data_IF_381233567929
#
_entry.id   IF_381233567929
#
_cell.length_a   1.000
_cell.length_b   1.000
_cell.length_c   1.000
_cell.angle_alpha   90.00
_cell.angle_beta   90.00
_cell.angle_gamma   90.00
#
_symmetry.space_group_name_H-M   'P 1'
#
loop_
_entity.id
_entity.type
_entity.pdbx_description
1 polymer ?
#
# COMPACT_ATOMS: atom_id res chain seq x y z
N UNK A 1 -36.12 -0.63 5.82
CA UNK A 1 -35.61 -0.24 6.83
C UNK A 1 -34.54 -0.42 6.65
N UNK A 2 -33.65 0.74 6.67
CA UNK A 2 -32.11 1.37 6.73
C UNK A 2 -31.77 0.81 7.65
N UNK A 3 -30.60 0.27 8.23
CA UNK A 3 -29.21 0.17 8.65
C UNK A 3 -28.13 0.83 8.10
N UNK A 4 -27.38 2.17 9.18
CA UNK A 4 -26.54 3.00 8.32
C UNK A 4 -25.36 2.37 8.49
N UNK A 5 -24.39 2.17 7.55
CA UNK A 5 -23.48 1.60 7.16
C UNK A 5 -21.59 2.80 7.14
N UNK A 6 -22.26 3.45 8.35
CA UNK A 6 -20.94 4.55 8.62
C UNK A 6 -20.89 4.30 10.40
N UNK A 7 -19.59 3.92 10.45
CA UNK A 7 -19.36 3.31 11.30
C UNK A 7 -18.82 1.63 12.00
N UNK A 8 -16.92 1.51 11.42
CA UNK A 8 -16.68 0.29 11.60
C UNK A 8 -15.20 0.27 11.58
N UNK A 9 -14.51 1.21 10.39
CA UNK A 9 -12.98 1.26 10.28
C UNK A 9 -12.55 1.68 11.57
N UNK A 10 -13.05 2.29 12.77
CA UNK A 10 -12.24 3.09 14.03
C UNK A 10 -11.91 2.04 15.03
N UNK A 11 -11.80 0.64 14.70
CA UNK A 11 -12.13 -0.54 15.78
C UNK A 11 -10.16 -0.97 15.07
N UNK A 12 -9.49 -0.62 14.86
CA UNK A 12 -7.92 -1.09 14.84
C UNK A 12 -7.62 0.45 14.94
N UNK A 13 -7.92 1.61 15.12
CA UNK A 13 -7.93 2.65 16.10
C UNK A 13 -8.39 3.24 17.10
N UNK A 14 -9.08 2.17 17.81
CA UNK A 14 -9.97 2.37 19.25
C UNK A 14 -9.05 1.19 20.11
N UNK A 15 -8.25 1.00 20.30
CA UNK A 15 -7.58 0.57 21.27
C UNK A 15 -7.29 1.37 22.79
N UNK A 16 -8.33 1.56 23.68
CA UNK A 16 -7.88 2.44 24.86
C UNK A 16 -8.93 3.70 25.46
N UNK A 17 -9.63 3.33 26.77
CA UNK A 17 -9.97 4.76 26.72
C UNK A 17 -9.15 5.62 27.21
N UNK A 18 -9.60 6.90 27.23
CA UNK A 18 -10.40 8.17 27.86
C UNK A 18 -10.23 9.34 27.25
N UNK A 19 -11.07 10.29 27.59
CA UNK A 19 -11.28 11.47 27.44
C UNK A 19 -11.42 12.57 26.29
N UNK A 20 -12.46 13.01 25.97
CA UNK A 20 -12.99 14.01 25.86
C UNK A 20 -13.28 14.88 24.21
N UNK A 21 -14.23 15.02 23.98
CA UNK A 21 -14.78 15.37 22.54
C UNK A 21 -14.67 17.48 23.19
N UNK A 22 -14.31 17.42 21.48
CA UNK A 22 -15.46 18.80 21.21
C UNK A 22 -15.68 18.86 20.14
N UNK A 23 -16.92 19.35 19.94
CA UNK A 23 -18.21 19.24 18.56
C UNK A 23 -18.18 20.47 18.25
N UNK A 24 -17.79 20.30 16.50
CA UNK A 24 -18.75 21.64 15.57
C UNK A 24 -19.42 20.79 14.43
N UNK A 25 -20.46 21.43 14.22
CA UNK A 25 -21.54 20.72 13.60
C UNK A 25 -21.63 21.14 11.88
N UNK A 26 -21.92 20.54 11.07
CA UNK A 26 -22.71 20.93 9.59
C UNK A 26 -23.00 19.79 8.47
N UNK A 27 -24.45 20.16 8.02
CA UNK A 27 -24.91 19.02 7.38
C UNK A 27 -24.20 18.97 5.89
N UNK A 28 -24.68 17.50 5.66
CA UNK A 28 -23.83 16.65 4.38
C UNK A 28 -24.21 16.56 2.79
N UNK A 29 -23.27 17.01 2.32
CA UNK A 29 -23.11 16.81 0.30
C UNK A 29 -21.84 15.80 0.50
N UNK A 30 -22.47 14.60 -0.69
CA UNK A 30 -21.35 13.74 -0.96
C UNK A 30 -20.27 13.73 -0.71
N UNK A 31 -20.55 12.59 0.46
CA UNK A 31 -19.00 11.63 0.86
C UNK A 31 -18.49 11.23 -0.10
N UNK A 32 -17.24 11.80 -0.60
CA UNK A 32 -15.87 11.43 -0.85
C UNK A 32 -15.40 10.34 -0.02
N UNK A 33 -15.37 9.26 0.21
CA UNK A 33 -14.58 8.04 1.05
C UNK A 33 -13.39 9.20 1.43
N UNK A 34 -12.91 9.78 2.82
CA UNK A 34 -11.82 10.30 3.00
C UNK A 34 -10.49 9.16 3.45
N UNK A 35 -9.85 9.93 3.18
CA UNK A 35 -8.57 8.44 3.36
C UNK A 35 -7.57 9.49 4.93
N UNK A 36 -7.80 8.71 5.64
CA UNK A 36 -7.39 8.57 7.34
C UNK A 36 -5.96 8.56 7.07
N UNK A 37 -5.26 9.61 7.51
CA UNK A 37 -3.72 10.02 7.88
C UNK A 37 -3.72 9.94 9.64
N UNK A 38 -3.64 9.26 9.89
CA UNK A 38 -3.82 9.05 11.51
C UNK A 38 -2.29 8.36 12.24
N UNK A 39 -1.89 8.84 13.35
CA UNK A 39 -1.19 8.35 13.82
C UNK A 39 -1.09 6.98 14.67
N UNK A 40 -1.50 5.78 13.83
CA UNK A 40 -2.07 4.56 13.94
C UNK A 40 -2.03 4.20 15.53
N UNK A 41 -2.54 4.30 16.67
CA UNK A 41 -2.91 3.46 17.60
C UNK A 41 -2.63 2.58 18.17
N UNK A 42 -2.48 1.47 17.45
CA UNK A 42 -2.22 -0.29 17.28
C UNK A 42 -0.89 -0.15 17.16
N UNK A 43 -0.08 1.12 16.58
CA UNK A 43 1.35 0.95 16.56
C UNK A 43 1.87 0.41 18.03
N UNK A 44 2.01 1.12 18.76
CA UNK A 44 2.48 1.23 20.34
C UNK A 44 2.73 -0.53 20.58
N UNK A 45 1.17 -1.43 20.16
CA UNK A 45 1.17 -2.75 20.28
C UNK A 45 2.04 -3.73 19.51
N UNK A 46 3.18 -3.16 18.93
CA UNK A 46 3.74 -3.62 17.74
C UNK A 46 5.27 -3.18 18.43
N UNK A 47 5.57 -2.35 18.85
CA UNK A 47 6.66 -1.57 19.54
C UNK A 47 7.34 -0.72 18.76
N UNK A 48 6.38 -0.09 18.32
CA UNK A 48 7.09 0.80 17.24
C UNK A 48 7.75 1.82 17.93
N UNK A 49 9.01 2.48 17.20
CA UNK A 49 10.05 3.23 17.64
C UNK A 49 9.30 4.77 17.22
N UNK A 50 9.79 5.72 18.20
CA UNK A 50 9.54 7.21 17.77
C UNK A 50 10.03 7.54 16.98
N UNK A 51 9.30 8.38 16.16
CA UNK A 51 9.70 9.33 14.86
C UNK A 51 9.09 8.10 13.57
N UNK A 52 8.53 7.39 13.32
CA UNK A 52 7.67 6.45 12.64
C UNK A 52 6.59 6.98 12.09
N UNK A 53 6.25 7.26 10.65
CA UNK A 53 5.17 7.61 10.42
C UNK A 53 4.51 6.55 10.01
N UNK A 54 2.98 6.31 10.46
CA UNK A 54 2.23 5.31 9.64
C UNK A 54 1.20 5.63 8.36
N UNK A 55 1.10 5.75 7.41
CA UNK A 55 -0.28 6.27 6.44
C UNK A 55 -1.16 5.05 5.75
N UNK A 56 -2.04 4.75 6.39
CA UNK A 56 -3.41 3.75 5.97
C UNK A 56 -3.86 3.58 4.87
N UNK A 57 -3.83 2.70 4.05
CA UNK A 57 -4.84 2.69 3.05
C UNK A 57 -5.49 1.30 2.95
N UNK A 58 -6.27 1.18 3.43
CA UNK A 58 -6.95 -0.44 4.24
C UNK A 58 -8.64 -0.19 4.10
N UNK A 59 -9.48 -0.44 2.63
CA UNK A 59 -10.42 -0.42 2.95
C UNK A 59 -11.28 -1.70 2.86
N UNK A 60 -12.40 -1.72 2.39
CA UNK A 60 -13.61 -2.31 2.37
C UNK A 60 -14.05 -2.19 1.46
N UNK A 61 -13.91 -1.08 0.24
CA UNK A 61 -14.39 -1.29 -0.77
C UNK A 61 -13.23 -1.65 -2.02
N UNK A 62 -13.49 -2.18 -2.90
CA UNK A 62 -12.79 -2.22 -4.40
C UNK A 62 -11.81 -1.72 -4.23
N UNK A 63 -11.21 -0.76 -5.05
CA UNK A 63 -10.63 0.49 -4.89
C UNK A 63 -10.33 1.62 -4.03
N UNK A 64 -8.97 2.39 -4.04
CA UNK A 64 -8.81 3.47 -3.07
C UNK A 64 -7.33 4.15 -3.97
N UNK A 65 -7.95 5.41 -4.35
CA UNK A 65 -6.56 5.92 -4.59
C UNK A 65 -6.20 7.26 -3.75
N UNK A 66 -5.30 7.58 -3.48
CA UNK A 66 -4.22 8.70 -2.98
C UNK A 66 -3.30 9.56 -3.06
N UNK A 67 -3.37 10.53 -2.53
CA UNK A 67 -1.86 11.14 -2.71
C UNK A 67 -1.47 11.77 -1.24
N UNK A 68 -0.25 11.60 -1.40
CA UNK A 68 0.06 11.77 0.49
C UNK A 68 1.73 12.70 -0.20
N UNK A 69 2.17 13.60 0.65
CA UNK A 69 3.43 14.30 0.76
C UNK A 69 4.19 13.30 1.78
N UNK A 70 5.12 12.67 1.12
CA UNK A 70 6.45 12.39 2.20
C UNK A 70 7.09 13.31 2.06
N UNK A 71 7.37 14.01 3.07
CA UNK A 71 8.15 15.04 3.56
C UNK A 71 9.73 14.95 3.14
N UNK A 72 10.39 13.60 2.19
CA UNK A 72 11.61 13.72 1.95
C UNK A 72 12.21 14.63 1.11
N UNK A 73 12.42 15.96 1.19
CA UNK A 73 12.97 17.01 -0.19
C UNK A 73 14.32 16.76 0.63
N UNK A 74 14.97 16.99 -0.69
CA UNK A 74 16.47 17.60 -0.72
C UNK A 74 16.44 18.81 -0.82
N UNK A 75 17.08 20.33 -0.13
CA UNK A 75 17.99 21.18 0.11
C UNK A 75 18.56 21.60 -1.31
N UNK A 76 17.85 22.38 -2.36
CA UNK A 76 16.89 23.65 -2.28
C UNK A 76 16.16 23.30 -3.25
N UNK A 77 15.38 22.62 -3.15
CA UNK A 77 13.70 22.29 -3.78
C UNK A 77 12.63 22.43 -2.89
N UNK A 78 12.12 23.15 -2.88
CA UNK A 78 10.76 23.75 -2.18
C UNK A 78 9.50 22.95 -2.36
N UNK A 79 9.44 21.72 -2.90
CA UNK A 79 8.50 20.92 -3.11
C UNK A 79 8.46 19.64 -2.49
N UNK A 80 7.48 19.37 -1.09
CA UNK A 80 7.11 18.23 -0.84
C UNK A 80 7.15 16.97 -2.29
N UNK A 81 8.11 15.62 -1.65
CA UNK A 81 8.20 14.28 -3.00
C UNK A 81 6.71 14.05 -2.77
N UNK A 82 5.45 14.07 -3.77
CA UNK A 82 4.71 13.48 -3.98
C UNK A 82 4.20 11.78 -4.71
N UNK A 83 3.58 11.73 -3.21
CA UNK A 83 3.75 10.08 -3.56
C UNK A 83 2.20 9.43 -3.72
N UNK A 84 1.60 8.95 -5.11
CA UNK A 84 0.26 8.77 -5.23
C UNK A 84 0.11 7.19 -5.25
N UNK A 85 -0.74 6.94 -4.07
CA UNK A 85 -1.44 5.51 -3.76
C UNK A 85 -2.45 4.40 -4.05
N UNK A 86 -2.30 3.60 -4.51
CA UNK A 86 -3.62 2.92 -5.20
C UNK A 86 -3.30 1.25 -4.54
N UNK A 87 -5.04 1.41 -3.89
CA UNK A 87 -4.59 -0.36 -3.69
C UNK A 87 -6.04 -0.22 -4.45
N UNK A 88 -5.78 -2.05 -4.89
CA UNK A 88 -7.36 -2.37 -5.78
C UNK A 88 -7.36 -3.90 -5.34
N UNK A 89 -8.72 -4.73 -4.82
CA UNK A 89 -8.79 -6.10 -5.31
C UNK A 89 -9.70 -6.04 -6.60
N UNK A 90 -9.03 -6.73 -7.17
CA UNK A 90 -9.19 -6.88 -8.36
C UNK A 90 -10.23 -8.13 -8.64
N UNK A 91 -10.40 -8.96 -7.69
CA UNK A 91 -11.58 -9.92 -7.46
C UNK A 91 -11.04 -11.19 -8.83
N UNK A 92 -10.08 -11.44 -9.29
CA UNK A 92 -9.27 -11.89 -10.56
C UNK A 92 -10.30 -11.88 -11.76
N UNK A 93 -10.60 -10.43 -12.03
CA UNK A 93 -10.65 -10.30 -13.27
C UNK A 93 -9.44 -9.56 -13.91
N UNK A 94 -9.68 -10.05 -15.30
CA UNK A 94 -8.60 -9.09 -16.23
C UNK A 94 -8.20 -7.83 -15.84
N UNK A 95 -7.39 -7.05 -16.70
CA UNK A 95 -7.36 -5.55 -16.16
C UNK A 95 -8.36 -5.17 -17.67
N UNK A 96 -8.78 -3.96 -17.47
CA UNK A 96 -9.63 -3.05 -18.70
C UNK A 96 -9.01 -2.85 -19.58
N UNK A 97 -9.45 -2.01 -20.53
CA UNK A 97 -8.14 -1.61 -21.64
C UNK A 97 -7.53 -0.47 -21.22
N UNK A 98 -8.34 0.43 -20.32
CA UNK A 98 -7.73 1.73 -19.80
C UNK A 98 -7.72 1.43 -18.47
N UNK A 99 -6.90 2.01 -17.91
CA UNK A 99 -6.69 2.51 -16.47
C UNK A 99 -5.80 4.10 -16.28
N UNK A 100 -5.67 4.79 -16.90
CA UNK A 100 -5.45 6.15 -17.09
C UNK A 100 -6.39 6.77 -15.67
N UNK A 101 -7.39 6.86 -15.55
CA UNK A 101 -8.48 7.67 -14.46
C UNK A 101 -7.89 6.87 -13.10
N UNK A 102 -7.27 5.68 -13.22
CA UNK A 102 -7.01 5.48 -11.36
C UNK A 102 -5.54 5.94 -11.20
N UNK A 103 -4.93 6.73 -12.17
CA UNK A 103 -4.07 7.72 -11.76
C UNK A 103 -3.94 9.22 -11.68
N UNK A 104 -5.26 9.22 -11.91
CA UNK A 104 -5.75 10.97 -11.58
C UNK A 104 -5.72 11.31 -13.18
N UNK A 105 -5.48 13.01 -12.72
CA UNK A 105 -5.22 13.73 -13.98
C UNK A 105 -3.34 14.13 -13.24
N UNK A 106 -3.59 13.60 -12.20
CA UNK A 106 -1.94 13.80 -11.28
C UNK A 106 -0.87 13.06 -12.30
N UNK A 107 -1.27 12.12 -13.12
CA UNK A 107 0.08 11.59 -14.03
C UNK A 107 0.33 12.07 -15.11
N UNK A 108 -0.69 13.01 -15.63
CA UNK A 108 -0.12 13.68 -16.78
C UNK A 108 0.35 15.41 -16.54
N UNK A 109 0.32 15.94 -15.20
CA UNK A 109 0.48 17.21 -14.76
C UNK A 109 1.80 17.09 -14.49
N UNK A 110 2.35 16.22 -14.16
CA UNK A 110 4.03 16.14 -13.19
C UNK A 110 4.19 16.41 -12.27
N UNK A 111 2.78 16.37 -11.41
CA UNK A 111 2.77 16.85 -9.58
C UNK A 111 3.09 15.58 -8.78
N UNK A 112 3.19 14.58 -9.60
CA UNK A 112 2.92 13.08 -8.92
C UNK A 112 4.84 12.41 -9.35
N UNK A 113 5.54 11.99 -8.17
CA UNK A 113 7.00 11.52 -8.29
C UNK A 113 7.02 10.21 -8.30
N UNK A 114 6.16 9.42 -7.61
CA UNK A 114 6.09 8.18 -7.61
C UNK A 114 4.43 7.46 -7.48
N UNK A 115 4.47 6.11 -8.03
CA UNK A 115 3.28 5.65 -8.06
C UNK A 115 3.18 4.18 -7.40
N UNK A 116 2.94 3.99 -5.86
CA UNK A 116 2.35 2.78 -5.28
C UNK A 116 1.30 1.89 -5.93
N UNK A 117 0.90 0.96 -5.92
CA UNK A 117 0.36 0.30 -6.83
C UNK A 117 0.11 -1.21 -6.17
N UNK A 118 -0.83 -1.57 -5.17
CA UNK A 118 -0.93 -2.75 -4.25
C UNK A 118 -2.27 -3.30 -4.97
N UNK A 119 -2.23 -4.33 -5.40
CA UNK A 119 -3.22 -5.26 -6.09
C UNK A 119 -3.63 -6.46 -5.33
N UNK A 120 -4.79 -6.98 -5.51
CA UNK A 120 -4.93 -7.99 -4.81
C UNK A 120 -5.91 -8.66 -5.34
N UNK A 121 -6.29 -10.53 -5.01
CA UNK A 121 -6.55 -11.00 -5.98
C UNK A 121 -6.58 -11.37 -7.46
N UNK A 122 -5.27 -10.70 -8.24
CA UNK A 122 -4.54 -10.65 -9.36
C UNK A 122 -4.65 -11.80 -9.69
N UNK A 123 -5.08 -12.43 -10.79
CA UNK A 123 -5.46 -13.92 -11.49
C UNK A 123 -4.03 -14.26 -11.47
N UNK A 124 -4.05 -15.94 -11.20
CA UNK A 124 -2.40 -15.89 -11.26
C UNK A 124 -2.32 -17.18 -11.93
N UNK A 125 -3.18 -16.93 -12.92
CA UNK A 125 -3.57 -18.36 -13.88
C UNK A 125 -2.51 -17.85 -15.26
N UNK A 126 -1.12 -18.77 -14.67
CA UNK A 126 -0.21 -18.94 -15.89
C UNK A 126 -1.18 -19.86 -16.79
N UNK A 127 -1.71 -18.90 -17.83
CA UNK A 127 -2.39 -20.03 -19.21
C UNK A 127 -1.06 -20.62 -20.01
N UNK A 128 -1.54 -21.96 -19.44
CA UNK A 128 -0.58 -23.18 -19.97
C UNK A 128 -0.37 -23.22 -21.53
N UNK A 129 0.24 -21.80 -22.21
CA UNK A 129 0.57 -21.74 -23.53
C UNK A 129 2.08 -21.15 -23.30
N UNK A 130 3.28 -22.01 -23.04
CA UNK A 130 4.71 -22.04 -23.36
C UNK A 130 4.67 -20.60 -24.39
N UNK A 131 5.75 -19.52 -22.83
CA UNK A 131 7.04 -18.84 -23.66
C UNK A 131 7.45 -17.88 -22.89
N UNK A 132 8.77 -18.39 -22.22
CA UNK A 132 10.16 -17.65 -21.67
C UNK A 132 10.06 -16.54 -20.66
N UNK A 133 10.51 -16.60 -19.76
CA UNK A 133 11.04 -16.21 -18.77
C UNK A 133 10.64 -14.45 -18.78
N UNK A 134 9.77 -14.13 -19.04
CA UNK A 134 9.56 -12.45 -18.72
C UNK A 134 8.04 -11.79 -18.48
N UNK A 135 7.12 -13.40 -18.65
CA UNK A 135 6.17 -12.43 -18.11
C UNK A 135 5.43 -11.98 -16.42
N UNK A 136 5.80 -10.32 -17.08
CA UNK A 136 4.90 -9.77 -15.93
C UNK A 136 3.33 -10.03 -16.01
N UNK A 137 2.86 -9.84 -15.37
CA UNK A 137 1.05 -10.54 -15.05
C UNK A 137 0.38 -8.94 -15.84
N UNK A 138 -0.52 -9.23 -16.50
CA UNK A 138 -1.26 -8.50 -17.93
C UNK A 138 -1.40 -7.05 -16.53
N UNK A 139 -1.85 -7.33 -15.56
CA UNK A 139 -1.61 -6.05 -14.64
C UNK A 139 -0.87 -5.38 -14.89
N UNK A 140 0.44 -6.01 -14.07
CA UNK A 140 1.90 -5.43 -14.29
C UNK A 140 1.97 -4.45 -16.17
N UNK A 141 1.55 -5.23 -17.23
CA UNK A 141 2.03 -5.09 -18.14
C UNK A 141 1.15 -3.16 -18.39
N UNK A 142 -0.40 -3.29 -18.25
CA UNK A 142 -1.21 -2.26 -18.37
C UNK A 142 -0.72 -1.26 -17.29
N UNK A 143 -0.16 -1.40 -16.05
CA UNK A 143 0.05 -0.19 -15.65
C UNK A 143 1.45 0.05 -15.89
N UNK A 144 2.47 -0.56 -16.24
CA UNK A 144 3.90 0.17 -17.21
C UNK A 144 3.48 0.77 -18.54
N UNK A 145 2.87 0.50 -19.34
CA UNK A 145 1.95 0.63 -20.62
C UNK A 145 1.26 2.20 -20.23
N UNK A 146 0.65 1.64 -19.71
CA UNK A 146 0.15 3.25 -19.08
C UNK A 146 0.89 4.23 -18.45
N UNK A 147 1.52 4.21 -17.45
CA UNK A 147 2.57 4.77 -16.92
C UNK A 147 4.07 5.59 -17.65
N UNK A 148 4.05 4.28 -18.56
CA UNK A 148 5.19 4.79 -19.22
C UNK A 148 5.43 6.13 -20.21
N UNK A 149 3.79 6.67 -20.44
CA UNK A 149 3.65 7.69 -21.06
C UNK A 149 3.52 9.12 -20.91
N UNK A 150 3.94 8.52 -19.67
CA UNK A 150 4.18 10.28 -18.61
C UNK A 150 5.58 10.26 -17.67
N UNK A 151 6.86 9.12 -18.50
CA UNK A 151 8.11 8.92 -17.96
C UNK A 151 8.24 8.47 -16.96
N UNK A 152 7.33 7.27 -16.55
CA UNK A 152 7.59 6.40 -15.29
C UNK A 152 8.34 5.67 -15.53
N UNK A 153 9.14 5.17 -15.04
CA UNK A 153 9.41 3.68 -15.03
C UNK A 153 9.36 2.38 -13.57
N UNK A 154 9.07 1.18 -13.71
CA UNK A 154 8.71 0.09 -12.83
C UNK A 154 10.26 -0.18 -12.26
N UNK A 155 10.17 0.43 -10.97
CA UNK A 155 11.51 0.73 -9.77
C UNK A 155 11.65 -0.86 -8.76
N UNK A 156 10.67 -1.57 -9.00
CA UNK A 156 10.15 -2.63 -8.45
C UNK A 156 9.19 -3.19 -8.58
N UNK A 157 8.60 -4.54 -8.16
CA UNK A 157 7.76 -5.46 -8.57
C UNK A 157 7.56 -6.71 -7.22
N UNK A 158 6.68 -6.87 -6.40
CA UNK A 158 6.82 -7.96 -5.43
C UNK A 158 5.48 -8.66 -5.48
N UNK A 159 5.49 -10.14 -5.92
CA UNK A 159 4.51 -10.81 -6.13
C UNK A 159 4.30 -11.68 -5.39
N UNK A 160 3.25 -12.36 -4.83
CA UNK A 160 2.67 -13.49 -3.92
C UNK A 160 0.92 -13.91 -4.42
N UNK A 161 1.40 -14.81 -5.38
CA UNK A 161 0.07 -15.32 -5.92
C UNK A 161 -1.08 -14.32 -6.59
N UNK A 162 -1.86 -13.99 -5.23
CA UNK A 162 -2.66 -12.61 -6.12
C UNK A 162 -2.95 -11.28 -5.41
N UNK A 163 -1.69 -11.30 -4.96
CA UNK A 163 -1.46 -10.32 -3.90
C UNK A 163 -0.01 -9.49 -4.45
N UNK A 164 -0.03 -8.15 -5.32
CA UNK A 164 1.23 -8.12 -6.22
C UNK A 164 1.06 -6.49 -5.50
N UNK A 165 2.51 -5.91 -5.62
CA UNK A 165 3.16 -4.32 -5.15
C UNK A 165 3.60 -4.09 -6.83
N UNK A 166 3.46 -2.94 -6.97
CA UNK A 166 4.22 -2.67 -7.82
C UNK A 166 5.27 -1.26 -7.72
N UNK A 167 5.75 -0.47 -7.85
CA UNK A 167 6.95 0.73 -7.01
C UNK A 167 6.85 1.19 -8.99
N UNK A 168 6.15 2.21 -8.86
CA UNK A 168 7.40 3.67 -9.83
C UNK A 168 7.66 5.31 -9.57
N UNK A 169 8.06 5.04 -10.41
CA UNK A 169 9.15 6.43 -10.27
C UNK A 169 9.75 7.16 -11.53
N UNK A 170 9.39 8.70 -11.55
CA UNK A 170 10.17 9.40 -12.56
C UNK A 170 11.42 8.96 -12.77
N UNK A 171 12.09 8.95 -14.03
CA UNK A 171 13.60 8.66 -14.14
C UNK A 171 14.06 9.59 -13.42
N UNK A 172 14.27 10.81 -13.63
CA UNK A 172 15.16 11.53 -12.24
C UNK A 172 14.92 11.70 -10.91
N UNK A 173 14.60 10.51 -10.34
CA UNK A 173 14.28 10.40 -9.12
C UNK A 173 15.40 8.99 -8.86
N UNK A 174 15.40 8.10 -10.16
CA UNK A 174 16.32 7.35 -9.52
C UNK A 174 17.57 7.18 -9.02
N UNK A 175 18.62 7.96 -9.29
CA UNK A 175 19.61 8.30 -8.14
C UNK A 175 19.62 8.65 -6.81
N UNK A 176 18.16 8.60 -6.52
CA UNK A 176 17.75 8.73 -4.77
C UNK A 176 17.13 8.10 -4.36
N UNK A 177 16.75 6.62 -5.17
CA UNK A 177 16.40 5.61 -4.44
C UNK A 177 17.91 4.47 -4.56
N UNK A 178 17.79 3.96 -3.12
CA UNK A 178 18.71 3.25 -2.75
C UNK A 178 18.18 2.22 -1.92
N UNK A 179 19.42 0.64 -1.64
CA UNK A 179 19.20 0.05 -0.71
C UNK A 179 17.86 -0.97 -0.77
N UNK A 180 17.36 -0.68 -2.32
CA UNK A 180 15.77 -1.62 -2.73
C UNK A 180 15.91 -2.83 -1.91
N UNK A 181 14.77 -3.63 -1.43
CA UNK A 181 14.20 -5.04 -1.18
C UNK A 181 13.02 -4.81 -1.06
N UNK A 182 12.74 -6.84 -0.85
CA UNK A 182 11.45 -7.09 -1.22
C UNK A 182 11.08 -7.98 -0.63
N UNK A 183 10.33 -8.25 0.13
CA UNK A 183 9.43 -9.30 0.77
C UNK A 183 8.10 -10.12 0.89
N UNK A 184 7.91 -11.29 1.52
CA UNK A 184 6.66 -11.78 0.86
C UNK A 184 6.60 -12.76 2.54
N UNK A 185 5.08 -12.32 3.03
CA UNK A 185 4.97 -13.48 4.03
C UNK A 185 3.45 -13.98 3.69
N UNK A 186 3.34 -15.41 3.76
CA UNK A 186 2.47 -16.05 3.43
C UNK A 186 1.32 -16.62 4.62
N UNK A 187 0.14 -16.13 4.79
CA UNK A 187 -0.64 -16.44 6.03
C UNK A 187 -1.56 -17.25 5.36
N UNK A 188 -2.26 -17.72 4.08
CA UNK A 188 -3.58 -18.53 4.01
C UNK A 188 -2.99 -20.23 4.19
N UNK A 189 -4.31 -20.52 4.82
CA UNK A 189 -4.26 -22.12 4.89
C UNK A 189 -2.87 -22.13 5.91
N UNK A 190 -2.85 -21.28 7.26
CA UNK A 190 -1.80 -21.34 7.84
C UNK A 190 -0.44 -21.15 7.51
N UNK A 191 -0.20 -20.62 6.61
CA UNK A 191 1.10 -19.92 5.90
C UNK A 191 1.52 -21.22 4.53
N UNK A 192 0.69 -21.87 4.38
CA UNK A 192 1.28 -22.88 3.10
C UNK A 192 0.58 -22.36 1.68
N UNK A 193 -0.86 -21.68 1.48
CA UNK A 193 -0.89 -20.73 0.83
C UNK A 193 -0.95 -19.18 0.75
N UNK A 194 -0.44 -18.95 -0.45
CA UNK A 194 -0.48 -16.92 -0.84
C UNK A 194 -1.01 -16.63 -1.40
N UNK A 195 -2.59 -17.08 -1.12
CA UNK A 195 -3.99 -16.11 -1.22
C UNK A 195 -3.71 -15.16 -0.25
N UNK A 196 -3.30 -15.49 0.86
CA UNK A 196 -3.68 -14.37 2.24
C UNK A 196 -1.96 -13.92 2.35
N UNK A 197 -2.10 -12.57 3.09
CA UNK A 197 -0.60 -12.40 3.49
C UNK A 197 -0.20 -11.19 3.06
N UNK A 198 1.09 -11.01 3.07
CA UNK A 198 1.52 -9.20 2.82
C UNK A 198 2.68 -9.64 1.89
N UNK A 199 2.97 -8.39 0.99
CA UNK A 199 4.09 -8.11 0.09
C UNK A 199 4.88 -6.50 0.16
N UNK A 200 5.89 -7.08 0.00
CA UNK A 200 6.56 -5.19 0.75
C UNK A 200 7.48 -4.93 0.07
N UNK A 201 7.62 -3.60 -0.36
CA UNK A 201 8.95 -3.15 -1.10
C UNK A 201 9.46 -2.09 0.28
N UNK A 202 10.60 -2.19 0.57
CA UNK A 202 11.52 -1.07 0.83
C UNK A 202 12.73 -0.24 0.29
N UNK A 203 13.22 0.59 0.48
CA UNK A 203 14.33 1.42 -0.24
C UNK A 203 14.78 2.71 0.79
N UNK A 204 15.81 3.15 0.52
CA UNK A 204 15.86 4.71 1.18
C UNK A 204 15.25 5.79 -0.23
N UNK A 205 14.41 6.33 0.40
CA UNK A 205 14.21 7.40 -0.43
C UNK A 205 14.88 8.83 -0.20
N UNK A 206 15.22 9.37 -1.05
CA UNK A 206 15.84 10.77 -0.78
C UNK A 206 16.47 10.89 0.70
N UNK A 207 17.35 9.89 0.71
CA UNK A 207 17.91 9.70 2.33
C UNK A 207 16.88 9.30 3.91
N UNK A 208 15.86 9.12 3.57
CA UNK A 208 14.40 8.63 4.27
C UNK A 208 14.44 7.09 3.88
N UNK A 209 14.51 6.15 4.92
CA UNK A 209 14.29 5.13 4.75
C UNK A 209 12.86 4.79 4.91
N UNK A 210 11.95 3.64 3.81
CA UNK A 210 10.22 3.87 3.61
C UNK A 210 10.11 2.36 3.06
N UNK A 211 8.71 1.82 4.03
CA UNK A 211 8.59 0.72 3.29
C UNK A 211 7.10 0.47 2.82
N UNK A 212 7.05 0.49 1.81
CA UNK A 212 5.40 -0.04 1.01
C UNK A 212 5.47 -1.28 1.61
N UNK A 213 3.92 -2.13 2.47
CA UNK A 213 3.77 -2.69 2.28
C UNK A 213 1.77 -3.38 2.40
N UNK A 214 1.96 -3.51 0.88
CA UNK A 214 0.09 -4.33 0.32
C UNK A 214 -0.06 -5.59 0.94
N UNK A 215 -1.27 -5.99 1.61
CA UNK A 215 -1.79 -6.64 2.08
C UNK A 215 -2.76 -7.67 1.70
N UNK A 216 -3.16 -8.73 1.88
CA UNK A 216 -4.47 -9.34 1.88
C UNK A 216 -4.73 -10.04 2.76
N UNK A 217 -5.45 -9.64 3.54
CA UNK A 217 -5.94 -10.42 5.38
C UNK A 217 -7.39 -10.79 4.74
N UNK A 218 -7.82 -11.91 5.88
CA UNK A 218 -8.71 -12.19 6.05
C UNK A 218 -10.41 -11.47 5.82
N UNK A 219 -11.29 -11.73 5.15
CA UNK A 219 -12.15 -10.31 5.29
C UNK A 219 -13.28 -10.93 6.35
N UNK A 220 -14.41 -10.07 6.89
CA UNK A 220 -15.28 -10.28 7.31
C UNK A 220 -15.54 -9.70 8.98
N UNK A 221 -15.93 -9.29 9.64
CA UNK A 221 -15.57 -8.78 10.86
C UNK A 221 -15.55 -9.52 12.01
N UNK A 222 -16.33 -10.72 12.03
CA UNK A 222 -15.97 -11.48 12.88
C UNK A 222 -14.27 -12.44 12.97
N UNK A 223 -13.81 -11.88 11.86
CA UNK A 223 -12.06 -12.44 11.81
C UNK A 223 -11.03 -11.34 12.21
N UNK A 224 -11.29 -11.08 13.45
CA UNK A 224 -10.08 -9.70 13.67
C UNK A 224 -9.23 -10.08 14.31
N UNK A 225 -9.31 -11.03 15.16
CA UNK A 225 -8.19 -12.12 16.04
C UNK A 225 -7.46 -12.92 14.67
N UNK A 226 -7.97 -13.22 13.56
CA UNK A 226 -7.04 -13.85 12.91
C UNK A 226 -6.73 -12.78 11.79
N UNK A 227 -7.49 -11.76 11.63
CA UNK A 227 -6.46 -10.25 10.95
C UNK A 227 -4.83 -9.89 11.67
N UNK A 228 -5.18 -9.69 13.18
CA UNK A 228 -4.09 -9.37 13.87
C UNK A 228 -3.09 -10.34 13.97
N UNK A 229 -3.07 -11.87 14.00
CA UNK A 229 -2.33 -12.59 14.19
C UNK A 229 -1.94 -12.51 12.81
N UNK A 230 -2.34 -12.79 11.63
CA UNK A 230 -1.92 -12.81 10.04
C UNK A 230 -0.68 -11.29 9.96
N UNK A 231 -1.25 -9.87 10.26
CA UNK A 231 -0.59 -8.96 10.22
C UNK A 231 0.79 -8.89 11.40
N UNK A 232 0.53 -9.49 12.58
CA UNK A 232 2.06 -9.63 13.62
C UNK A 232 2.85 -10.28 12.57
N UNK A 233 2.33 -11.59 12.19
CA UNK A 233 2.91 -12.56 11.04
C UNK A 233 3.94 -11.61 10.23
N UNK A 234 3.47 -11.17 9.14
CA UNK A 234 3.87 -10.51 8.14
C UNK A 234 4.86 -8.86 8.85
N UNK A 235 4.62 -8.60 10.15
CA UNK A 235 5.62 -7.68 10.66
C UNK A 235 6.36 -8.17 11.11
N UNK A 236 6.54 -9.89 11.76
CA UNK A 236 7.55 -10.46 12.40
C UNK A 236 8.60 -11.32 11.26
N UNK A 237 7.95 -11.52 10.13
CA UNK A 237 8.66 -12.35 9.03
C UNK A 237 9.12 -11.70 8.08
N UNK A 238 8.89 -10.15 7.63
CA UNK A 238 9.53 -9.74 6.98
C UNK A 238 10.72 -9.05 7.23
N UNK A 239 11.64 -9.05 7.05
CA UNK A 239 12.50 -8.72 7.84
C UNK A 239 13.67 -8.45 6.30
N UNK A 240 14.63 -7.58 6.26
CA UNK A 240 15.61 -6.74 5.48
C UNK A 240 17.02 -6.56 5.98
N UNK A 241 17.89 -6.88 4.67
CA UNK A 241 19.33 -7.21 4.78
C UNK A 241 19.50 -5.73 5.41
N UNK A 242 20.80 -5.17 6.18
CA UNK A 242 21.45 -4.30 6.89
C UNK A 242 21.71 -3.79 8.15
N UNK A 243 21.97 -3.11 8.41
CA UNK A 243 22.11 -2.14 9.68
C UNK A 243 21.55 -1.28 10.43
N UNK A 244 20.58 -0.55 9.54
CA UNK A 244 19.01 0.46 9.43
C UNK A 244 18.16 -0.34 8.36
N UNK A 245 16.95 -0.10 9.64
CA UNK A 245 15.60 -0.22 9.45
C UNK A 245 15.18 -1.81 8.72
N UNK A 246 15.78 -3.03 9.73
CA UNK A 246 15.74 -4.18 9.18
C UNK A 246 14.14 -4.89 9.44
N UNK A 247 13.59 -4.45 9.95
CA UNK A 247 11.76 -4.34 10.50
C UNK A 247 11.22 -3.66 9.62
N UNK A 248 9.75 -3.94 9.04
CA UNK A 248 8.74 -3.23 8.52
C UNK A 248 8.68 -1.95 9.11
N UNK A 249 8.45 -1.93 10.70
CA UNK A 249 8.34 -0.74 11.58
C UNK A 249 9.51 -0.02 11.90
N UNK A 250 10.82 -0.45 11.54
CA UNK A 250 11.71 0.24 11.61
C UNK A 250 12.23 1.43 10.90
N UNK A 251 11.59 1.56 9.57
CA UNK A 251 11.31 2.39 8.31
C UNK A 251 11.01 3.60 9.34
N UNK A 252 11.46 4.99 8.58
CA UNK A 252 10.60 6.25 8.52
C UNK A 252 9.09 6.35 8.44
N UNK A 253 8.61 6.16 7.35
CA UNK A 253 7.91 5.97 6.47
C UNK A 253 7.30 4.48 6.09
N UNK A 254 6.31 4.63 6.56
CA UNK A 254 5.61 2.88 6.85
C UNK A 254 4.33 3.16 6.05
N UNK A 255 4.07 2.70 4.67
CA UNK A 255 2.81 2.59 3.59
C UNK A 255 2.18 1.54 3.83
N UNK A 256 1.16 1.34 4.31
CA UNK A 256 0.47 0.14 5.13
C UNK A 256 -0.88 0.47 3.90
N UNK A 257 -1.13 -0.42 2.94
CA UNK A 257 -2.46 -0.77 2.26
C UNK A 257 -3.09 -1.69 2.26
N UNK A 258 -3.75 -2.01 1.22
CA UNK A 258 -4.48 -3.72 0.47
C UNK A 258 -5.93 -3.16 1.65
N UNK A 259 -6.71 -5.13 1.67
CA UNK A 259 -7.47 -5.41 1.81
C UNK A 259 -7.41 -6.05 3.02
N UNK A 260 -8.57 -6.10 3.65
CA UNK A 260 -8.61 -6.94 5.02
C UNK A 260 -10.11 -6.23 5.81
#
# INVERSE_FOLDING_TARGET
MNWNADCELGLIAQASPRSNVLTSSGKPSQKSGGCYSSKAPFAHDFGMRSGVHIILGMYLTNVCSFTDNVGCALPPVSSSDRVHIVTWNVGSALPPDDITSLFGPHAGDGSTDMFIIGLQEVNSMINKRLKDALFTDQWSELCMDTLSRFGYVLVTSQRMQGVLLLVFSKCCHLPFLRGLQTEKTRTGLGGYWGNKGGVSARMTMFGHPVCFLNCHLPAHMRNLEQRMEDFGSILQQQQFEGGTASGVLDHEWVILIGEG
#
